data_IF_289275367510
#
_entry.id   IF_289275367510
#
_cell.length_a   1.000
_cell.length_b   1.000
_cell.length_c   1.000
_cell.angle_alpha   90.00
_cell.angle_beta   90.00
_cell.angle_gamma   90.00
#
_symmetry.space_group_name_H-M   'P 1'
#
loop_
_entity.id
_entity.type
_entity.pdbx_description
1 polymer ?
#
# COMPACT_ATOMS: atom_id res chain seq x y z
N UNK A 1 -5.98 83.66 -24.85
CA UNK A 1 -6.96 81.81 -24.81
C UNK A 1 -5.89 80.62 -25.60
N UNK A 2 -5.94 80.14 -24.44
CA UNK A 2 -5.69 78.53 -24.54
C UNK A 2 -4.59 78.54 -23.33
N UNK A 3 -5.18 77.17 -22.11
CA UNK A 3 -5.15 77.02 -21.25
C UNK A 3 -3.76 76.10 -20.79
N UNK A 4 -3.20 76.70 -19.51
CA UNK A 4 -1.90 75.96 -18.93
C UNK A 4 -2.30 74.78 -18.81
N UNK A 5 -2.36 73.45 -19.56
CA UNK A 5 -2.39 72.10 -18.86
C UNK A 5 -1.25 71.81 -18.18
N UNK A 6 -1.68 72.14 -16.66
CA UNK A 6 -0.71 71.91 -15.69
C UNK A 6 -0.98 70.34 -15.49
N UNK A 7 -0.01 69.40 -16.37
CA UNK A 7 -0.07 68.20 -16.22
C UNK A 7 0.70 67.61 -14.72
N UNK A 8 -0.33 67.46 -13.89
CA UNK A 8 0.03 67.28 -12.33
C UNK A 8 0.79 66.10 -12.55
N UNK A 9 2.35 65.64 -12.47
CA UNK A 9 3.16 64.70 -12.16
C UNK A 9 2.56 64.25 -11.01
N UNK A 10 2.43 63.06 -10.53
CA UNK A 10 1.97 62.51 -9.12
C UNK A 10 3.34 61.99 -8.70
N UNK A 11 3.81 62.47 -7.52
CA UNK A 11 4.91 61.93 -7.65
C UNK A 11 5.01 60.56 -6.63
N UNK A 12 6.20 60.31 -7.10
CA UNK A 12 5.97 58.25 -6.66
C UNK A 12 6.92 58.84 -4.77
N UNK A 13 5.43 58.73 -3.64
CA UNK A 13 5.89 59.04 -2.19
C UNK A 13 5.99 57.49 -1.52
N UNK A 14 6.84 57.49 -0.58
CA UNK A 14 6.75 56.20 -0.21
C UNK A 14 5.70 55.38 0.40
N UNK A 15 4.74 56.25 0.72
CA UNK A 15 3.27 55.60 1.02
C UNK A 15 2.77 55.06 -0.47
N UNK A 16 2.67 55.37 -1.79
CA UNK A 16 2.30 54.71 -2.88
C UNK A 16 3.46 53.26 -3.38
N UNK A 17 4.97 53.73 -3.08
CA UNK A 17 5.78 52.83 -2.81
C UNK A 17 4.63 51.45 -1.83
N UNK A 18 4.80 51.82 -0.84
CA UNK A 18 4.15 50.67 0.46
C UNK A 18 3.18 50.32 -0.16
N UNK A 19 1.93 51.06 -0.59
CA UNK A 19 0.71 50.34 -1.41
C UNK A 19 1.40 49.70 -2.40
N UNK A 20 2.00 49.68 -3.46
CA UNK A 20 2.07 48.81 -4.35
C UNK A 20 2.78 47.16 -3.83
N UNK A 21 3.77 47.68 -3.19
CA UNK A 21 4.16 46.96 -2.50
C UNK A 21 3.21 45.71 -1.03
N UNK A 22 2.76 46.40 -0.54
CA UNK A 22 1.54 45.85 0.17
C UNK A 22 0.06 45.46 -0.73
N UNK A 23 -0.09 45.59 -2.03
CA UNK A 23 -1.06 45.21 -2.80
C UNK A 23 -0.49 43.53 -3.28
N UNK A 24 0.84 43.57 -3.95
CA UNK A 24 2.03 42.88 -4.77
C UNK A 24 2.01 41.33 -3.51
N UNK A 25 2.02 41.97 -2.34
CA UNK A 25 2.29 40.65 -1.02
C UNK A 25 0.94 39.85 -1.22
N UNK A 26 -0.29 41.13 -0.95
CA UNK A 26 -1.39 40.28 -0.29
C UNK A 26 -1.78 39.66 -1.89
N UNK A 27 -1.41 39.37 -3.13
CA UNK A 27 -1.68 38.85 -4.01
C UNK A 27 -1.15 37.35 -3.81
N UNK A 28 0.51 37.28 -3.96
CA UNK A 28 0.87 36.08 -3.46
C UNK A 28 0.44 35.67 -2.12
N UNK A 29 0.42 36.29 -1.06
CA UNK A 29 -0.35 35.55 0.01
C UNK A 29 -2.13 34.84 -0.24
N UNK A 30 -2.66 35.61 -1.13
CA UNK A 30 -4.06 34.99 -1.52
C UNK A 30 -4.34 33.94 -2.70
N UNK A 31 -2.79 34.01 -3.05
CA UNK A 31 -2.81 33.01 -3.93
C UNK A 31 -2.47 31.24 -3.31
N UNK A 32 -1.25 31.75 -2.09
CA UNK A 32 -0.86 30.87 -1.38
C UNK A 32 -2.03 30.11 -0.55
N UNK A 33 -3.16 30.79 -0.39
CA UNK A 33 -3.73 30.51 1.03
C UNK A 33 -4.86 29.91 -0.14
N UNK A 34 -5.07 30.35 -1.68
CA UNK A 34 -6.21 29.21 -2.15
C UNK A 34 -5.73 28.02 -2.85
N UNK A 35 -4.16 27.90 -2.85
CA UNK A 35 -3.79 26.85 -3.32
C UNK A 35 -3.57 26.05 -2.12
N UNK A 36 -3.17 26.63 -1.03
CA UNK A 36 -3.11 26.02 0.15
C UNK A 36 -4.63 24.78 0.74
N UNK A 37 -5.87 26.26 0.66
CA UNK A 37 -7.50 25.20 0.46
C UNK A 37 -7.42 24.57 -0.77
N UNK A 38 -7.10 24.80 -1.73
CA UNK A 38 -7.39 23.69 -3.11
C UNK A 38 -6.16 22.25 -2.89
N UNK A 39 -4.99 22.53 -2.35
CA UNK A 39 -4.75 21.37 -1.93
C UNK A 39 -5.29 20.54 -0.86
N UNK A 40 -5.81 21.12 0.13
CA UNK A 40 -6.15 20.48 1.42
C UNK A 40 -7.68 20.22 0.92
N UNK A 41 -8.47 20.87 0.31
CA UNK A 41 -9.91 20.62 -0.08
C UNK A 41 -9.65 18.69 -1.38
N UNK A 42 -8.89 19.35 -1.77
CA UNK A 42 -8.69 18.44 -3.28
C UNK A 42 -7.69 17.06 -2.98
N UNK A 43 -7.19 16.73 -1.43
CA UNK A 43 -7.01 15.86 -0.66
C UNK A 43 -7.91 15.64 -0.31
N UNK A 44 -8.90 13.97 -0.11
CA UNK A 44 -9.43 13.33 0.47
C UNK A 44 -8.53 12.51 1.62
N UNK A 45 -7.12 12.86 1.95
CA UNK A 45 -6.70 12.46 2.65
C UNK A 45 -6.32 12.66 4.25
N UNK A 46 -7.95 11.91 4.66
CA UNK A 46 -7.46 11.37 6.04
C UNK A 46 -6.87 10.10 6.23
N UNK A 47 -5.29 10.50 6.08
CA UNK A 47 -4.41 9.33 6.82
C UNK A 47 -5.38 9.41 8.48
N UNK A 48 -6.19 8.11 8.33
CA UNK A 48 -7.23 7.67 9.16
C UNK A 48 -6.80 8.52 10.35
N UNK A 49 -7.89 8.85 11.49
CA UNK A 49 -7.38 8.91 12.86
C UNK A 49 -7.63 7.74 13.60
N UNK A 50 -7.36 6.62 13.01
CA UNK A 50 -7.25 5.23 13.23
C UNK A 50 -5.47 5.03 12.91
N UNK A 51 -5.06 5.56 12.36
CA UNK A 51 -3.31 5.17 12.12
C UNK A 51 -2.78 4.40 13.60
N UNK A 52 -2.92 4.91 14.31
CA UNK A 52 -2.23 4.33 15.70
C UNK A 52 -3.52 3.37 16.16
N UNK A 53 -4.54 2.99 16.09
CA UNK A 53 -5.21 1.45 16.27
C UNK A 53 -5.26 0.78 15.69
N UNK A 54 -5.59 0.84 13.96
CA UNK A 54 -4.91 0.22 12.79
C UNK A 54 -3.56 -0.71 12.88
N UNK A 55 -2.34 -0.13 13.30
CA UNK A 55 -1.33 -0.06 14.14
C UNK A 55 -1.23 -1.23 14.85
N UNK A 56 -1.91 -0.98 16.22
CA UNK A 56 -1.67 -2.03 16.78
C UNK A 56 -2.41 -2.95 17.10
N UNK A 57 -3.94 -3.31 15.90
CA UNK A 57 -4.48 -4.38 15.03
C UNK A 57 -3.32 -5.53 14.38
N UNK A 58 -2.46 -4.00 14.27
CA UNK A 58 -1.20 -5.44 12.92
C UNK A 58 -0.24 -5.44 13.90
N UNK A 59 0.44 -5.20 14.80
CA UNK A 59 0.99 -5.65 15.86
C UNK A 59 0.52 -6.39 16.65
N UNK A 60 -0.42 -6.67 17.41
CA UNK A 60 -1.25 -7.96 17.62
C UNK A 60 -1.88 -8.88 16.80
N UNK A 61 -2.12 -8.93 15.36
CA UNK A 61 -1.97 -10.22 14.53
C UNK A 61 -0.74 -10.44 13.73
N UNK A 62 0.29 -9.58 13.78
CA UNK A 62 1.31 -10.03 13.90
C UNK A 62 2.84 -11.00 14.60
N UNK A 63 2.39 -10.36 16.08
CA UNK A 63 2.56 -11.29 17.24
C UNK A 63 1.92 -12.74 17.30
N UNK A 64 0.53 -12.63 16.62
CA UNK A 64 0.07 -14.10 17.14
C UNK A 64 0.19 -14.73 15.70
N UNK A 65 0.44 -14.04 14.72
CA UNK A 65 1.02 -15.22 13.18
C UNK A 65 2.61 -15.54 14.32
N UNK A 66 3.28 -14.55 14.45
CA UNK A 66 4.57 -15.00 14.84
C UNK A 66 4.71 -16.21 16.03
N UNK A 67 4.18 -16.25 16.70
CA UNK A 67 3.30 -16.95 17.57
C UNK A 67 2.96 -18.56 17.64
N UNK A 68 2.58 -18.55 16.25
CA UNK A 68 2.22 -19.68 15.26
C UNK A 68 3.89 -20.59 15.14
N UNK A 69 4.71 -19.89 15.24
CA UNK A 69 6.28 -20.28 14.29
C UNK A 69 5.53 -21.39 13.16
N UNK A 70 5.55 -20.66 11.80
CA UNK A 70 4.47 -21.75 10.86
C UNK A 70 5.80 -21.36 10.02
N UNK A 71 6.49 -22.52 9.47
CA UNK A 71 7.44 -22.45 8.61
C UNK A 71 7.13 -22.90 7.17
N UNK A 72 6.66 -22.11 6.18
CA UNK A 72 6.29 -22.20 5.20
C UNK A 72 6.83 -22.52 3.85
N UNK A 73 7.13 -23.62 3.53
CA UNK A 73 7.55 -23.62 1.72
C UNK A 73 7.33 -23.85 0.84
N UNK A 74 7.26 -23.26 -0.50
CA UNK A 74 6.66 -23.75 -1.76
C UNK A 74 7.61 -23.98 -2.71
N UNK A 75 7.13 -24.65 -3.53
CA UNK A 75 8.14 -25.11 -4.60
C UNK A 75 6.95 -25.62 -5.92
N UNK A 76 7.60 -25.47 -7.48
CA UNK A 76 6.73 -25.56 -8.58
C UNK A 76 7.45 -26.99 -8.96
N UNK A 77 7.42 -28.08 -9.81
CA UNK A 77 7.30 -29.08 -10.23
C UNK A 77 6.49 -29.58 -11.22
N UNK A 78 6.76 -29.90 -12.55
CA UNK A 78 5.95 -30.68 -13.08
C UNK A 78 4.79 -29.82 -13.56
N UNK A 79 4.19 -28.66 -13.22
CA UNK A 79 3.02 -28.11 -13.67
C UNK A 79 2.49 -28.43 -12.37
N UNK A 80 2.77 -28.35 -11.19
CA UNK A 80 2.33 -28.50 -9.84
C UNK A 80 3.20 -27.60 -9.13
N UNK A 81 1.90 -26.75 -8.11
CA UNK A 81 2.96 -25.89 -7.27
C UNK A 81 2.44 -27.08 -6.04
N UNK A 82 3.71 -27.49 -5.08
CA UNK A 82 3.58 -27.77 -3.51
C UNK A 82 4.24 -26.73 -2.69
N UNK A 83 3.50 -26.77 -1.85
CA UNK A 83 3.03 -26.39 -0.53
C UNK A 83 3.52 -27.12 0.62
N UNK A 84 4.25 -26.78 1.14
CA UNK A 84 4.94 -27.83 2.86
C UNK A 84 4.78 -27.06 3.73
N UNK A 85 3.38 -26.83 4.32
CA UNK A 85 3.50 -26.30 5.73
C UNK A 85 3.62 -26.78 7.19
N UNK A 86 5.10 -26.34 8.21
CA UNK A 86 5.19 -26.94 9.16
C UNK A 86 5.56 -26.00 10.14
N UNK A 87 5.30 -26.52 11.42
CA UNK A 87 5.54 -25.85 12.98
C UNK A 87 6.35 -26.01 13.43
N UNK A 88 7.34 -24.69 13.60
CA UNK A 88 8.36 -25.18 15.10
C UNK A 88 8.00 -24.64 16.41
N UNK A 89 6.46 -24.46 16.55
CA UNK A 89 6.10 -24.17 18.05
C UNK A 89 5.99 -25.32 18.64
N UNK A 90 5.92 -25.35 19.96
CA UNK A 90 6.22 -26.82 21.01
C UNK A 90 4.94 -27.50 20.77
N UNK A 91 4.10 -26.77 20.46
CA UNK A 91 2.50 -27.55 20.22
C UNK A 91 1.74 -26.69 18.91
N UNK A 92 1.64 -27.42 17.46
CA UNK A 92 1.48 -26.91 16.34
C UNK A 92 0.15 -26.79 16.36
N UNK A 93 0.09 -25.53 15.69
CA UNK A 93 -1.65 -25.33 15.60
C UNK A 93 -1.98 -25.78 13.97
N UNK A 94 -2.95 -26.58 13.97
CA UNK A 94 -3.62 -26.71 12.29
C UNK A 94 -3.81 -25.92 11.39
N UNK A 95 -4.19 -26.01 10.43
CA UNK A 95 -4.20 -24.81 9.60
C UNK A 95 -6.20 -25.68 9.40
N UNK A 96 -6.94 -24.70 10.09
CA UNK A 96 -8.23 -24.70 9.11
C UNK A 96 -8.91 -24.36 7.87
N UNK A 97 -8.25 -23.17 7.37
CA UNK A 97 -8.63 -22.68 5.80
C UNK A 97 -6.93 -22.50 5.81
N UNK A 98 -6.98 -22.38 4.41
CA UNK A 98 -5.49 -21.79 3.17
C UNK A 98 -6.27 -21.50 1.83
N UNK A 99 -6.22 -20.41 2.01
CA UNK A 99 -6.12 -19.74 0.07
C UNK A 99 -4.90 -19.38 -0.42
N UNK A 100 -4.54 -19.84 -1.88
CA UNK A 100 -3.57 -19.63 -2.35
C UNK A 100 -3.74 -19.30 -3.78
N UNK A 101 -2.75 -17.76 -3.98
CA UNK A 101 -3.04 -16.96 -5.07
C UNK A 101 -1.35 -16.85 -5.44
N UNK A 102 -1.34 -16.89 -7.22
CA UNK A 102 -0.08 -16.73 -7.50
C UNK A 102 -0.04 -16.11 -8.82
N UNK A 103 1.12 -14.68 -8.50
CA UNK A 103 1.16 -14.35 -9.72
C UNK A 103 2.17 -13.12 -10.12
N UNK A 104 2.60 -12.11 -10.88
CA UNK A 104 3.69 -11.60 -10.93
C UNK A 104 3.83 -10.26 -10.05
N UNK A 105 5.29 -10.23 -9.80
CA UNK A 105 5.19 -8.99 -8.63
C UNK A 105 4.79 -7.68 -8.81
N UNK A 106 4.57 -7.65 -10.03
CA UNK A 106 4.77 -6.03 -10.64
C UNK A 106 3.08 -5.85 -11.48
N UNK A 107 2.68 -7.06 -11.54
CA UNK A 107 1.14 -7.22 -12.13
C UNK A 107 0.27 -7.70 -11.57
N UNK A 108 -0.99 -7.07 -10.80
CA UNK A 108 -1.89 -8.10 -10.13
C UNK A 108 -3.04 -8.42 -10.95
N UNK A 109 -2.95 -7.99 -12.45
CA UNK A 109 -3.72 -8.33 -13.10
C UNK A 109 -4.02 -10.12 -13.61
N UNK A 110 -3.18 -10.59 -13.64
CA UNK A 110 -2.54 -12.37 -13.33
C UNK A 110 -2.72 -13.06 -12.29
N UNK A 111 -3.14 -12.29 -11.13
CA UNK A 111 -3.11 -13.56 -10.13
C UNK A 111 -4.37 -14.71 -10.27
N UNK A 112 -3.81 -16.10 -10.52
CA UNK A 112 -4.68 -17.33 -10.46
C UNK A 112 -4.71 -17.96 -8.69
N UNK A 113 -5.95 -17.58 -8.91
CA UNK A 113 -6.49 -18.67 -7.33
C UNK A 113 -5.63 -20.05 -8.08
N UNK A 114 -5.86 -20.37 -6.55
CA UNK A 114 -5.11 -21.84 -6.65
C UNK A 114 -6.08 -23.00 -5.69
N UNK A 115 -6.49 -23.95 -6.72
CA UNK A 115 -7.08 -24.87 -5.62
C UNK A 115 -6.27 -25.94 -5.09
N UNK A 116 -6.19 -25.96 -4.18
CA UNK A 116 -5.75 -26.25 -3.00
C UNK A 116 -6.37 -27.78 -2.61
N UNK A 117 -5.12 -29.20 -2.91
CA UNK A 117 -5.26 -30.34 -2.51
C UNK A 117 -4.75 -30.46 -1.11
N UNK A 118 -5.07 -31.01 -0.43
CA UNK A 118 -4.43 -31.59 0.85
C UNK A 118 -4.18 -32.93 0.92
N UNK A 119 -2.47 -33.54 0.64
CA UNK A 119 -2.76 -35.29 0.81
C UNK A 119 -0.80 -35.03 1.59
N UNK A 120 -1.40 -36.09 2.54
CA UNK A 120 -0.22 -36.42 3.78
C UNK A 120 0.24 -35.00 4.14
N UNK A 121 -0.23 -33.93 4.46
CA UNK A 121 0.38 -32.70 5.04
C UNK A 121 0.94 -31.87 3.75
N UNK A 122 0.98 -32.21 2.52
CA UNK A 122 1.37 -31.41 1.73
C UNK A 122 0.27 -30.48 0.90
N UNK A 123 -0.01 -29.41 1.26
CA UNK A 123 -1.01 -29.02 -0.25
C UNK A 123 -0.14 -28.93 -1.33
N UNK A 124 -1.60 -29.13 -2.83
CA UNK A 124 -1.06 -29.25 -3.91
C UNK A 124 -1.76 -28.60 -4.81
N UNK A 125 -1.48 -27.93 -5.91
CA UNK A 125 -2.49 -27.22 -6.98
C UNK A 125 -2.19 -27.52 -8.32
N UNK A 126 -2.57 -27.69 -9.25
CA UNK A 126 -2.12 -27.74 -10.59
C UNK A 126 -1.73 -26.23 -10.76
N UNK A 127 -0.60 -25.76 -11.59
CA UNK A 127 -0.71 -24.21 -12.19
C UNK A 127 0.15 -24.30 -13.54
N UNK A 128 -0.33 -23.76 -14.34
CA UNK A 128 0.61 -24.23 -15.59
C UNK A 128 1.36 -22.46 -15.45
N UNK A 129 2.44 -22.20 -15.49
CA UNK A 129 2.92 -21.42 -15.19
C UNK A 129 4.15 -21.09 -16.41
N UNK A 130 4.66 -20.05 -16.79
CA UNK A 130 5.32 -19.79 -17.76
C UNK A 130 6.67 -19.49 -16.49
N UNK A 131 8.02 -20.28 -17.24
CA UNK A 131 8.99 -19.99 -16.81
C UNK A 131 9.66 -18.33 -16.28
N UNK A 132 10.00 -18.02 -15.54
CA UNK A 132 10.89 -16.73 -14.58
C UNK A 132 10.22 -16.48 -13.29
N UNK A 133 10.03 -15.30 -12.38
CA UNK A 133 9.88 -14.94 -11.20
C UNK A 133 8.21 -15.14 -10.64
N UNK A 134 7.81 -15.48 -9.73
CA UNK A 134 6.24 -15.44 -9.49
C UNK A 134 6.06 -15.34 -8.02
N UNK A 135 5.12 -14.47 -7.37
CA UNK A 135 4.83 -14.63 -5.85
C UNK A 135 3.18 -15.32 -5.64
N UNK A 136 3.58 -16.35 -4.86
CA UNK A 136 3.02 -17.07 -4.28
C UNK A 136 2.10 -16.33 -2.73
N UNK A 137 0.88 -15.74 -3.06
CA UNK A 137 0.33 -15.37 -1.70
C UNK A 137 -0.84 -16.33 -0.90
N UNK A 138 -0.29 -16.59 0.16
CA UNK A 138 -0.55 -17.56 0.99
C UNK A 138 -1.70 -16.86 2.24
N UNK A 139 -3.17 -17.22 2.20
CA UNK A 139 -4.26 -16.56 3.26
C UNK A 139 -4.52 -17.68 3.81
N UNK A 140 -4.92 -17.88 5.44
CA UNK A 140 -5.60 -18.41 6.09
C UNK A 140 -5.67 -18.39 7.10
N UNK A 141 -6.67 -19.29 8.04
CA UNK A 141 -6.96 -19.15 8.94
C UNK A 141 -6.46 -20.64 10.33
N UNK A 142 -5.42 -20.29 11.24
CA UNK A 142 -5.54 -21.06 12.43
C UNK A 142 -6.56 -21.90 12.97
N UNK A 143 -6.28 -23.59 13.53
CA UNK A 143 -7.34 -24.04 14.02
C UNK A 143 -7.71 -23.17 15.49
N UNK A 144 -7.18 -22.27 15.92
CA UNK A 144 -7.04 -21.56 17.07
C UNK A 144 -7.30 -19.91 16.63
N UNK A 145 -8.31 -19.87 15.42
CA UNK A 145 -8.65 -19.38 14.80
C UNK A 145 -7.58 -17.64 14.60
N UNK A 146 -6.47 -17.91 14.70
CA UNK A 146 -5.51 -16.72 13.84
C UNK A 146 -5.42 -16.70 12.35
N UNK A 147 -6.26 -15.68 11.92
CA UNK A 147 -5.76 -15.39 10.68
C UNK A 147 -3.63 -15.27 10.39
N UNK A 148 -3.46 -15.92 9.13
CA UNK A 148 -1.91 -15.50 8.86
C UNK A 148 -1.93 -14.94 7.17
N UNK A 149 -1.01 -14.62 6.82
CA UNK A 149 -0.76 -14.13 5.54
C UNK A 149 0.54 -14.56 5.50
N UNK A 150 1.11 -14.41 4.07
CA UNK A 150 2.37 -15.10 3.80
C UNK A 150 2.73 -15.18 2.24
N UNK A 151 3.76 -14.01 1.86
CA UNK A 151 4.10 -14.14 0.77
C UNK A 151 5.18 -15.17 0.03
N UNK A 152 5.49 -16.02 -0.77
CA UNK A 152 6.53 -16.64 -0.89
C UNK A 152 6.71 -16.31 -2.56
N UNK A 153 8.07 -15.95 -2.75
CA UNK A 153 9.04 -15.62 -3.82
C UNK A 153 8.66 -17.59 -4.90
N UNK A 154 8.36 -17.51 -5.85
CA UNK A 154 8.71 -18.91 -7.27
C UNK A 154 9.36 -18.66 -7.50
N UNK A 155 10.23 -19.79 -8.46
CA UNK A 155 11.26 -19.52 -9.25
C UNK A 155 10.71 -20.55 -10.21
N UNK A 156 10.26 -20.05 -11.09
CA UNK A 156 9.83 -21.66 -12.34
C UNK A 156 10.99 -21.27 -13.36
N UNK A 157 11.63 -22.79 -13.48
CA UNK A 157 12.60 -22.97 -14.64
C UNK A 157 11.56 -23.77 -15.87
N UNK A 158 12.38 -23.63 -16.75
CA UNK A 158 11.82 -23.91 -18.17
C UNK A 158 12.68 -25.30 -18.48
#
# INVERSE_FOLDING_TARGET
>A
MTDNDQVTRKELTGRKVFAIMATGFSVIIGVNITMAYSAISTFPGLVVKNSYVASQNFDRERSAQEALALQIAAGYDAGQIKIVVDSLAAVPVGIKSLNATVGRATHARSDLTLDLHKADGVFSAPAVLEPGAWVLRLRGEAQDGTPFRQDLGLAVRG
#
